data_IF_885894039006
#
_entry.id   IF_885894039006
#
_cell.length_a   1.000
_cell.length_b   1.000
_cell.length_c   1.000
_cell.angle_alpha   90.00
_cell.angle_beta   90.00
_cell.angle_gamma   90.00
#
_symmetry.space_group_name_H-M   'P 1'
#
loop_
_entity.id
_entity.type
_entity.pdbx_description
1 polymer ?
#
# COMPACT_ATOMS: atom_id res chain seq x y z
N UNK A 1 -8.19 -44.94 3.26
CA UNK A 1 -9.32 -43.13 3.03
C UNK A 1 -10.37 -43.29 3.52
N UNK A 2 -10.96 -44.11 3.81
CA UNK A 2 -12.38 -43.94 4.84
C UNK A 2 -12.00 -42.98 5.99
N UNK A 3 -10.78 -44.64 6.90
CA UNK A 3 -10.16 -44.11 7.94
C UNK A 3 -9.74 -42.70 8.17
N UNK A 4 -9.36 -42.84 7.49
CA UNK A 4 -8.63 -40.85 7.20
C UNK A 4 -9.69 -40.06 7.31
N UNK A 5 -11.28 -39.92 6.65
CA UNK A 5 -11.87 -38.55 6.80
C UNK A 5 -12.59 -39.45 8.10
N UNK A 6 -12.61 -40.38 8.96
CA UNK A 6 -13.64 -40.37 9.70
C UNK A 6 -12.44 -39.67 11.16
N UNK A 7 -11.33 -40.36 11.15
CA UNK A 7 -10.28 -38.97 12.24
C UNK A 7 -10.14 -38.02 12.17
N UNK A 8 -10.48 -36.99 10.67
CA UNK A 8 -10.65 -35.60 10.56
C UNK A 8 -11.71 -35.62 11.28
N UNK A 9 -13.16 -36.20 10.80
CA UNK A 9 -14.27 -35.44 11.04
C UNK A 9 -14.81 -35.95 12.56
N UNK A 10 -13.47 -36.84 12.89
CA UNK A 10 -14.15 -37.02 15.12
C UNK A 10 -13.10 -36.20 15.42
N UNK A 11 -12.11 -35.36 15.32
CA UNK A 11 -11.39 -34.21 15.53
C UNK A 11 -12.04 -33.14 15.52
N UNK A 12 -12.79 -32.66 14.16
CA UNK A 12 -13.46 -31.92 14.00
C UNK A 12 -14.66 -31.34 15.21
N UNK A 13 -15.50 -32.34 15.29
CA UNK A 13 -16.40 -32.60 16.03
C UNK A 13 -16.19 -32.63 17.73
N UNK A 14 -15.23 -32.34 17.90
CA UNK A 14 -14.78 -32.16 19.13
C UNK A 14 -14.04 -30.47 19.69
N UNK A 15 -13.93 -30.20 18.15
CA UNK A 15 -13.19 -28.44 18.46
C UNK A 15 -14.54 -27.71 18.50
N UNK A 16 -15.29 -28.22 17.44
CA UNK A 16 -16.70 -27.26 17.26
C UNK A 16 -17.30 -26.77 18.49
N UNK A 17 -17.14 -27.39 19.67
CA UNK A 17 -18.36 -26.99 20.87
C UNK A 17 -17.07 -26.26 21.40
N UNK A 18 -15.73 -26.12 21.24
CA UNK A 18 -15.30 -25.17 22.55
C UNK A 18 -14.60 -23.80 21.11
N UNK A 19 -14.73 -24.28 20.22
CA UNK A 19 -14.20 -22.88 19.16
C UNK A 19 -15.83 -21.90 19.22
N UNK A 20 -16.77 -22.41 19.81
CA UNK A 20 -18.05 -21.59 19.58
C UNK A 20 -18.60 -21.30 21.24
N UNK A 21 -18.13 -22.02 22.04
CA UNK A 21 -17.52 -21.40 23.49
C UNK A 21 -17.02 -20.16 23.35
N UNK A 22 -15.42 -20.45 22.59
CA UNK A 22 -14.56 -19.06 22.70
C UNK A 22 -15.20 -17.64 22.32
N UNK A 23 -16.21 -18.04 21.13
CA UNK A 23 -16.90 -17.46 20.37
C UNK A 23 -17.92 -16.46 21.19
N UNK A 24 -18.53 -16.38 22.35
CA UNK A 24 -18.95 -15.63 22.99
C UNK A 24 -18.34 -14.84 23.41
N UNK A 25 -19.10 -13.11 22.82
CA UNK A 25 -18.41 -11.84 22.97
C UNK A 25 -18.43 -11.75 24.40
N UNK A 26 -19.88 -11.87 25.14
CA UNK A 26 -19.61 -11.76 26.66
C UNK A 26 -19.05 -12.21 27.79
N UNK A 27 -18.17 -13.02 27.42
CA UNK A 27 -17.01 -13.71 28.03
C UNK A 27 -15.56 -12.93 27.62
N UNK A 28 -14.97 -11.97 28.65
CA UNK A 28 -13.71 -11.45 27.98
C UNK A 28 -12.62 -11.99 28.34
N UNK A 29 -12.50 -13.44 28.91
CA UNK A 29 -11.39 -13.95 28.92
C UNK A 29 -11.07 -15.37 27.93
N UNK A 30 -12.30 -15.07 26.91
CA UNK A 30 -12.07 -15.65 25.32
C UNK A 30 -11.59 -14.96 24.75
N UNK A 31 -11.85 -13.35 24.36
CA UNK A 31 -11.32 -12.69 23.86
C UNK A 31 -9.70 -13.02 23.09
N UNK A 32 -8.75 -13.37 23.53
CA UNK A 32 -7.54 -13.77 22.77
C UNK A 32 -7.71 -15.41 22.11
N UNK A 33 -8.57 -16.20 22.53
CA UNK A 33 -9.12 -17.31 21.80
C UNK A 33 -9.72 -16.42 20.51
N UNK A 34 -10.29 -15.45 20.26
CA UNK A 34 -10.86 -15.20 19.12
C UNK A 34 -9.92 -14.46 18.31
N UNK A 35 -9.50 -13.86 18.97
CA UNK A 35 -8.42 -13.15 18.10
C UNK A 35 -7.46 -14.36 17.40
N UNK A 36 -7.11 -15.67 17.52
CA UNK A 36 -6.49 -16.71 17.21
C UNK A 36 -7.64 -17.32 16.19
N UNK A 37 -8.55 -17.46 16.67
CA UNK A 37 -9.68 -17.98 15.62
C UNK A 37 -10.08 -16.78 14.63
N UNK A 38 -9.94 -15.76 14.74
CA UNK A 38 -9.64 -14.38 13.62
C UNK A 38 -8.67 -14.37 12.38
N UNK A 39 -7.21 -14.98 13.20
CA UNK A 39 -6.05 -15.43 12.27
C UNK A 39 -6.43 -16.46 11.56
N UNK A 40 -7.14 -17.59 11.91
CA UNK A 40 -7.17 -18.84 11.08
C UNK A 40 -8.39 -18.68 10.44
N UNK A 41 -9.45 -17.54 10.28
CA UNK A 41 -10.57 -17.17 9.60
C UNK A 41 -10.85 -17.99 8.10
N UNK A 42 -9.99 -17.86 7.36
CA UNK A 42 -9.98 -18.26 5.72
C UNK A 42 -10.05 -19.67 6.52
N UNK A 43 -9.29 -20.21 6.74
CA UNK A 43 -9.14 -22.00 7.26
C UNK A 43 -10.81 -22.25 7.96
N UNK A 44 -11.13 -21.81 9.15
CA UNK A 44 -12.29 -22.03 9.73
C UNK A 44 -13.33 -21.99 8.64
N UNK A 45 -13.77 -20.66 7.46
CA UNK A 45 -14.78 -20.04 7.09
C UNK A 45 -14.71 -21.68 5.90
N UNK A 46 -14.00 -22.02 5.26
CA UNK A 46 -13.38 -23.25 3.92
C UNK A 46 -13.92 -24.55 4.63
N UNK A 47 -13.78 -24.78 6.24
CA UNK A 47 -14.38 -25.79 6.50
C UNK A 47 -15.83 -25.86 6.95
N UNK A 48 -16.42 -24.72 7.27
CA UNK A 48 -17.68 -24.50 7.89
C UNK A 48 -18.29 -23.14 7.74
N UNK A 49 -18.44 -23.01 6.40
CA UNK A 49 -18.97 -21.31 6.56
C UNK A 49 -20.27 -20.86 6.70
N UNK A 50 -20.93 -21.73 7.18
CA UNK A 50 -22.23 -21.72 8.31
C UNK A 50 -21.91 -21.28 9.80
N UNK A 51 -21.54 -22.11 10.00
CA UNK A 51 -20.51 -21.94 11.83
C UNK A 51 -19.85 -20.98 11.29
N UNK A 52 -19.04 -20.65 10.53
CA UNK A 52 -18.02 -18.99 10.75
C UNK A 52 -18.88 -18.15 10.73
N UNK A 53 -20.16 -17.95 9.75
CA UNK A 53 -20.63 -16.91 9.24
C UNK A 53 -21.82 -16.81 10.61
N UNK A 54 -22.07 -17.78 11.33
CA UNK A 54 -22.72 -17.36 12.79
C UNK A 54 -22.20 -16.76 13.77
N UNK A 55 -20.80 -17.62 13.84
CA UNK A 55 -20.38 -17.53 15.07
C UNK A 55 -19.55 -16.58 15.76
N UNK A 56 -18.29 -16.54 14.32
CA UNK A 56 -17.03 -16.02 14.21
C UNK A 56 -16.96 -14.47 13.46
N UNK A 57 -17.31 -14.12 12.11
CA UNK A 57 -17.40 -12.88 11.09
C UNK A 57 -18.40 -11.67 12.49
N UNK A 58 -19.55 -12.19 13.04
CA UNK A 58 -20.11 -11.10 13.61
C UNK A 58 -18.98 -9.95 14.60
N UNK A 59 -17.87 -11.11 14.76
CA UNK A 59 -16.93 -10.50 15.96
C UNK A 59 -16.03 -9.44 15.02
N UNK A 60 -16.45 -9.21 13.79
CA UNK A 60 -15.52 -8.30 12.50
C UNK A 60 -16.07 -6.85 12.49
N UNK A 61 -17.62 -7.08 13.05
CA UNK A 61 -18.81 -5.73 12.83
C UNK A 61 -17.87 -4.42 13.75
N UNK A 62 -17.40 -3.59 13.54
CA UNK A 62 -17.46 -2.64 14.26
C UNK A 62 -18.80 -1.77 14.94
N UNK A 63 -19.71 -2.13 13.96
CA UNK A 63 -20.93 -1.47 14.74
C UNK A 63 -21.56 -2.57 16.07
N UNK A 64 -20.87 -3.06 15.98
CA UNK A 64 -21.70 -4.32 16.98
C UNK A 64 -21.09 -4.19 18.40
N UNK A 65 -19.39 -4.15 18.33
CA UNK A 65 -18.59 -4.09 19.15
C UNK A 65 -17.44 -3.25 18.82
N UNK A 66 -16.72 -2.31 19.13
CA UNK A 66 -15.71 -1.82 18.70
C UNK A 66 -14.09 -2.70 19.01
N UNK A 67 -14.42 -2.90 20.74
CA UNK A 67 -13.25 -4.02 21.12
C UNK A 67 -13.09 -5.36 20.76
N UNK A 68 -14.36 -5.62 20.01
CA UNK A 68 -14.16 -7.21 19.67
C UNK A 68 -13.50 -6.78 18.02
N UNK A 69 -14.59 -6.30 17.71
CA UNK A 69 -13.80 -5.72 15.85
C UNK A 69 -12.44 -5.91 16.23
N UNK A 70 -12.06 -4.83 16.59
CA UNK A 70 -10.30 -4.33 16.97
C UNK A 70 -9.72 -5.66 17.26
N UNK A 71 -10.11 -6.65 18.15
CA UNK A 71 -9.91 -7.98 18.32
C UNK A 71 -9.72 -8.86 17.01
N UNK A 72 -10.83 -9.18 16.04
CA UNK A 72 -10.96 -10.00 15.33
C UNK A 72 -10.08 -9.55 14.22
N UNK A 73 -10.03 -8.05 13.70
CA UNK A 73 -9.18 -7.35 12.55
C UNK A 73 -7.43 -7.50 13.31
N UNK A 74 -6.85 -7.38 14.76
CA UNK A 74 -5.83 -7.68 14.83
C UNK A 74 -5.36 -9.22 14.57
N UNK A 75 -6.71 -10.41 14.78
CA UNK A 75 -5.81 -11.38 14.60
C UNK A 75 -5.93 -11.69 13.31
N UNK A 76 -6.89 -11.42 12.14
CA UNK A 76 -6.90 -11.81 10.73
C UNK A 76 -5.51 -10.83 10.00
N UNK A 77 -4.89 -9.44 10.25
CA UNK A 77 -4.34 -8.39 9.91
C UNK A 77 -2.61 -8.86 10.46
N UNK A 78 -2.71 -10.12 11.38
CA UNK A 78 -1.32 -10.71 11.35
C UNK A 78 -0.79 -11.48 10.29
N UNK A 79 -1.97 -12.25 9.32
CA UNK A 79 -1.48 -12.81 8.27
C UNK A 79 -2.68 -12.16 6.81
N UNK A 80 -2.62 -11.26 6.68
CA UNK A 80 -3.78 -11.05 5.92
C UNK A 80 -3.80 -11.60 4.17
N UNK A 81 -4.91 -11.56 3.88
CA UNK A 81 -5.07 -12.47 2.39
C UNK A 81 -6.67 -12.42 1.86
N UNK A 82 -6.47 -11.85 0.72
CA UNK A 82 -7.53 -12.01 -0.08
C UNK A 82 -8.30 -12.97 -0.85
N UNK A 83 -8.96 -13.90 0.30
CA UNK A 83 -9.93 -14.32 0.13
C UNK A 83 -11.27 -14.56 -0.48
N UNK A 84 -11.45 -14.00 -1.75
CA UNK A 84 -12.59 -13.70 -2.09
C UNK A 84 -14.18 -14.13 -1.59
N UNK A 85 -14.05 -15.59 -1.78
CA UNK A 85 -15.74 -15.88 -0.87
C UNK A 85 -15.75 -15.18 0.49
N UNK A 86 -14.85 -15.35 1.29
CA UNK A 86 -14.29 -14.35 2.62
C UNK A 86 -14.65 -13.32 2.76
N UNK A 87 -14.37 -12.28 1.94
CA UNK A 87 -14.34 -10.99 1.44
C UNK A 87 -15.48 -10.47 1.37
N UNK A 88 -16.34 -11.37 0.38
CA UNK A 88 -17.63 -10.85 -0.10
C UNK A 88 -18.43 -10.78 1.26
N UNK A 89 -18.35 -11.73 1.95
CA UNK A 89 -19.14 -11.27 3.77
C UNK A 89 -18.81 -10.66 4.34
N UNK A 90 -17.11 -10.64 4.55
CA UNK A 90 -17.04 -9.48 5.66
C UNK A 90 -16.69 -7.84 4.44
N UNK A 91 -17.51 -7.56 3.39
CA UNK A 91 -17.11 -6.78 2.72
C UNK A 91 -17.15 -5.04 3.62
N UNK A 92 -18.62 -5.39 4.14
CA UNK A 92 -18.97 -4.05 4.77
C UNK A 92 -18.12 -3.40 5.70
N UNK A 93 -17.83 -4.65 7.05
CA UNK A 93 -16.65 -4.43 7.85
C UNK A 93 -15.21 -4.45 7.42
N UNK A 94 -15.59 -4.58 6.42
CA UNK A 94 -13.78 -4.71 5.58
C UNK A 94 -13.58 -3.44 5.54
N UNK A 95 -14.10 -2.55 4.42
CA UNK A 95 -14.32 -1.01 4.31
C UNK A 95 -14.45 -0.36 5.34
N UNK A 96 -15.24 -0.14 6.72
CA UNK A 96 -15.74 0.65 7.47
C UNK A 96 -14.24 0.46 8.25
N UNK A 97 -13.40 -0.44 8.52
CA UNK A 97 -12.09 -0.37 9.02
C UNK A 97 -10.86 0.59 8.77
N UNK A 98 -11.59 1.27 7.56
CA UNK A 98 -11.14 2.58 6.63
C UNK A 98 -11.54 3.58 8.14
N UNK A 99 -12.72 3.63 8.54
CA UNK A 99 -13.25 4.51 9.59
C UNK A 99 -12.44 4.67 10.88
N UNK A 100 -12.15 3.14 11.10
CA UNK A 100 -11.37 2.58 12.72
C UNK A 100 -10.40 2.11 12.24
N UNK A 101 -9.19 2.95 11.67
CA UNK A 101 -7.99 2.89 11.34
C UNK A 101 -7.19 2.99 11.83
N UNK A 102 -7.26 3.99 13.13
CA UNK A 102 -6.56 4.32 14.80
C UNK A 102 -6.43 2.91 15.24
N UNK A 103 -7.77 2.58 15.84
CA UNK A 103 -8.49 1.13 16.13
C UNK A 103 -7.66 0.03 15.93
N UNK A 104 -7.18 0.03 14.76
CA UNK A 104 -5.93 -0.77 14.33
C UNK A 104 -4.59 -0.95 14.85
N UNK A 105 -4.47 -0.32 15.64
CA UNK A 105 -2.80 0.26 16.29
C UNK A 105 -1.97 -0.77 14.93
N UNK A 106 -0.83 -1.26 15.95
CA UNK A 106 -0.04 -1.61 15.29
C UNK A 106 0.05 -2.57 13.93
N UNK A 107 -1.39 -2.85 13.06
CA UNK A 107 -2.14 -3.50 12.14
C UNK A 107 -2.45 -2.61 11.06
N UNK A 108 -2.09 -1.58 11.49
CA UNK A 108 -2.79 -0.75 10.60
C UNK A 108 -1.89 -0.17 8.84
N UNK A 109 -0.74 -0.53 9.34
CA UNK A 109 -0.58 -0.95 7.81
C UNK A 109 -0.59 -1.88 6.85
N UNK A 110 -1.08 -3.57 7.90
CA UNK A 110 -1.58 -4.45 6.84
C UNK A 110 -2.54 -4.18 6.41
N UNK A 111 -3.03 -3.11 6.70
CA UNK A 111 -4.69 -3.01 6.42
C UNK A 111 -4.72 -2.19 5.12
N UNK A 112 -3.53 -1.40 5.41
CA UNK A 112 -3.63 0.06 3.94
C UNK A 112 -3.40 -1.19 3.05
N UNK A 113 -2.45 -1.36 3.46
CA UNK A 113 -1.58 -2.39 1.81
C UNK A 113 -3.03 -3.49 1.75
N UNK A 114 -3.84 -4.53 2.10
CA UNK A 114 -4.59 -5.11 1.84
C UNK A 114 -6.09 -4.75 1.27
N UNK A 115 -6.26 -3.12 1.55
CA UNK A 115 -7.05 -2.11 1.13
C UNK A 115 -6.36 -2.10 -0.67
N UNK A 116 -5.55 -1.54 -0.62
CA UNK A 116 -4.15 -1.07 -1.66
C UNK A 116 -4.70 -2.60 -2.70
N UNK A 117 -4.43 -2.95 -2.68
CA UNK A 117 -4.23 -4.88 -2.71
C UNK A 117 -5.41 -5.23 -3.37
N UNK A 118 -6.35 -5.26 -2.69
CA UNK A 118 -8.28 -5.09 -3.18
C UNK A 118 -8.45 -4.21 -4.24
N UNK A 119 -8.35 -3.04 -4.03
CA UNK A 119 -8.65 -2.14 -4.96
C UNK A 119 -7.16 -2.23 -6.46
N UNK A 120 -6.28 -2.79 -6.40
CA UNK A 120 -5.28 -3.18 -7.83
C UNK A 120 -6.23 -4.16 -8.12
N UNK A 121 -6.87 -4.79 -7.44
CA UNK A 121 -8.20 -6.15 -8.19
C UNK A 121 -9.13 -6.53 -7.81
N UNK A 122 -9.99 -5.38 -7.75
CA UNK A 122 -11.11 -5.57 -7.17
C UNK A 122 -12.25 -6.76 -7.71
N UNK A 123 -11.95 -7.56 -8.60
CA UNK A 123 -12.96 -8.46 -9.18
C UNK A 123 -14.21 -8.10 -9.46
N UNK A 124 -15.39 -8.89 -8.99
CA UNK A 124 -16.71 -8.82 -8.68
C UNK A 124 -17.22 -8.59 -7.07
N UNK A 125 -16.27 -8.45 -6.71
CA UNK A 125 -16.35 -8.57 -4.86
C UNK A 125 -16.68 -6.85 -4.42
N UNK A 126 -15.60 -5.67 -5.07
CA UNK A 126 -15.80 -4.39 -4.48
C UNK A 126 -16.13 -3.79 -5.80
N UNK A 127 -16.91 -2.64 -5.77
CA UNK A 127 -16.77 -1.48 -6.66
C UNK A 127 -16.08 -0.23 -6.21
N UNK A 128 -15.85 0.05 -7.80
CA UNK A 128 -14.67 1.35 -7.68
C UNK A 128 -15.13 2.14 -6.67
N UNK A 129 -16.67 2.51 -6.38
CA UNK A 129 -16.91 3.42 -5.07
C UNK A 129 -16.95 3.55 -3.89
N UNK A 130 -16.61 1.68 -3.50
CA UNK A 130 -16.77 2.01 -2.28
C UNK A 130 -15.38 1.23 -1.93
N UNK A 131 -14.60 1.64 -2.96
CA UNK A 131 -12.87 1.55 -2.35
C UNK A 131 -12.70 2.84 -2.33
N UNK A 132 -12.68 3.46 -3.32
CA UNK A 132 -12.76 5.12 -2.83
C UNK A 132 -12.80 6.09 -1.83
N UNK A 133 -14.29 5.17 -1.35
CA UNK A 133 -15.16 6.09 -0.12
C UNK A 133 -13.36 5.40 1.01
N UNK A 134 -13.29 3.88 1.43
CA UNK A 134 -12.07 3.54 1.91
C UNK A 134 -11.31 3.97 1.70
N UNK A 135 -10.72 4.09 0.97
CA UNK A 135 -9.32 5.48 0.25
C UNK A 135 -9.15 6.30 0.87
N UNK A 136 -10.06 7.25 0.95
CA UNK A 136 -10.36 8.65 1.11
C UNK A 136 -10.53 8.93 2.85
N UNK A 137 -10.89 7.40 3.10
CA UNK A 137 -11.01 7.96 5.03
C UNK A 137 -9.89 7.63 5.35
N UNK A 138 -8.90 6.73 4.89
CA UNK A 138 -7.74 6.57 5.66
C UNK A 138 -7.03 8.04 5.74
N UNK A 139 -6.66 8.45 6.77
CA UNK A 139 -5.61 9.39 7.47
C UNK A 139 -3.94 9.80 6.71
N UNK A 140 -3.28 10.70 6.51
CA UNK A 140 -2.60 11.15 5.62
C UNK A 140 -1.24 9.98 5.96
N UNK A 141 -1.22 9.11 7.09
CA UNK A 141 -0.05 7.35 7.37
C UNK A 141 -0.86 6.60 6.55
N UNK A 142 -2.00 6.47 6.71
CA UNK A 142 -2.33 5.40 5.75
C UNK A 142 -2.52 5.60 4.22
N UNK A 143 -2.41 6.69 3.81
CA UNK A 143 -2.17 7.05 2.75
C UNK A 143 -0.77 6.80 2.15
N UNK A 144 0.25 6.86 2.94
CA UNK A 144 1.32 6.85 2.78
C UNK A 144 1.68 5.28 2.57
N UNK A 145 0.89 4.45 3.56
CA UNK A 145 1.24 3.19 3.26
C UNK A 145 0.47 2.12 2.11
N UNK A 146 -0.73 3.01 1.31
CA UNK A 146 -1.59 2.86 0.39
C UNK A 146 -0.51 2.83 -0.93
N UNK A 147 -0.04 4.16 -0.82
CA UNK A 147 1.34 4.44 -1.94
C UNK A 147 2.19 3.43 -1.96
N UNK A 148 2.98 3.11 -0.74
CA UNK A 148 4.22 2.52 -0.74
C UNK A 148 3.61 0.97 -1.08
N UNK A 149 1.93 0.88 -0.70
CA UNK A 149 1.57 -0.83 -1.53
C UNK A 149 1.76 -0.80 -3.11
N UNK A 150 1.45 0.55 -3.60
CA UNK A 150 1.46 0.70 -5.07
C UNK A 150 2.89 0.74 -5.23
N UNK A 151 3.98 0.93 -4.95
CA UNK A 151 5.30 0.93 -5.16
C UNK A 151 5.73 -0.66 -4.99
N UNK A 152 5.77 -1.18 -3.94
CA UNK A 152 5.93 -2.79 -3.81
C UNK A 152 4.96 -3.92 -4.79
N UNK A 153 3.91 -3.03 -5.46
CA UNK A 153 3.14 -4.04 -6.49
C UNK A 153 3.90 -3.83 -7.69
N UNK A 154 4.56 -2.55 -7.76
CA UNK A 154 4.80 -2.56 -9.26
C UNK A 154 6.39 -3.27 -9.49
N UNK A 155 6.94 -2.64 -8.04
CA UNK A 155 8.43 -3.70 -7.85
C UNK A 155 8.45 -5.00 -8.42
N UNK A 156 6.96 -5.61 -7.90
CA UNK A 156 6.72 -7.13 -7.73
C UNK A 156 6.34 -7.21 -9.06
N UNK A 157 6.11 -6.20 -10.23
CA UNK A 157 5.49 -6.99 -11.52
C UNK A 157 6.65 -7.46 -12.57
N UNK A 158 7.70 -6.78 -11.79
CA UNK A 158 8.72 -7.14 -13.04
C UNK A 158 9.23 -6.96 -13.93
N UNK A 159 9.64 -7.65 -15.33
CA UNK A 159 8.84 -7.08 -16.43
C UNK A 159 7.91 -6.79 -16.88
N UNK A 160 6.33 -6.57 -16.07
CA UNK A 160 5.27 -6.17 -16.95
C UNK A 160 4.54 -5.07 -15.72
N UNK A 161 6.06 -4.40 -15.62
CA UNK A 161 5.74 -2.93 -15.03
C UNK A 161 5.18 -1.79 -15.49
N UNK A 162 5.22 -1.77 -17.22
CA UNK A 162 4.56 -0.86 -17.82
C UNK A 162 2.85 -0.92 -17.77
N UNK A 163 2.58 -2.51 -17.95
CA UNK A 163 1.21 -3.04 -18.63
C UNK A 163 0.14 -2.70 -17.38
N UNK A 164 0.87 -3.16 -16.15
CA UNK A 164 0.71 -3.33 -14.46
C UNK A 164 0.06 -1.88 -14.18
N UNK A 165 1.28 -0.36 -14.51
CA UNK A 165 0.64 0.23 -14.17
C UNK A 165 -0.23 0.87 -15.14
N UNK A 166 -0.19 0.65 -16.46
CA UNK A 166 -1.31 1.15 -17.55
C UNK A 166 -3.00 0.31 -16.73
N UNK A 167 -2.96 -0.80 -16.16
CA UNK A 167 -4.14 -1.28 -16.39
C UNK A 167 -4.63 -1.42 -14.96
N UNK A 168 -3.89 -0.88 -13.32
CA UNK A 168 -3.64 -1.33 -12.43
C UNK A 168 -3.38 -0.31 -11.52
N UNK A 169 -2.92 0.54 -12.02
CA UNK A 169 -2.25 1.97 -10.84
C UNK A 169 -2.75 3.03 -11.81
N UNK A 170 -2.53 3.24 -12.37
CA UNK A 170 -3.41 4.32 -13.41
C UNK A 170 -5.02 5.02 -12.69
N UNK A 171 -5.92 3.24 -12.71
CA UNK A 171 -7.11 3.45 -12.39
C UNK A 171 -7.16 3.86 -10.95
N UNK A 172 -6.66 3.01 -10.02
CA UNK A 172 -6.44 3.22 -8.92
C UNK A 172 -6.17 4.86 -8.37
N UNK A 173 -4.92 5.65 -9.24
CA UNK A 173 -4.76 7.21 -9.01
C UNK A 173 -6.03 7.97 -9.42
N UNK A 174 -6.62 7.28 -10.94
CA UNK A 174 -7.28 8.90 -11.65
C UNK A 174 -9.26 8.59 -10.23
N UNK A 175 -9.16 7.11 -10.05
CA UNK A 175 -10.57 7.11 -9.39
C UNK A 175 -11.01 6.99 -7.55
N UNK A 176 -9.79 6.55 -7.15
CA UNK A 176 -9.94 6.40 -5.68
C UNK A 176 -9.01 7.21 -5.08
N UNK A 177 -7.72 7.84 -5.52
CA UNK A 177 -6.91 8.37 -5.00
C UNK A 177 -7.41 9.88 -4.62
N UNK A 178 -6.97 10.41 -3.23
CA UNK A 178 -7.62 11.91 -2.72
C UNK A 178 -6.88 12.89 -3.52
N UNK A 179 -7.44 13.85 -4.07
CA UNK A 179 -7.04 15.21 -4.45
C UNK A 179 -6.93 16.15 -3.74
N UNK A 180 -7.33 15.99 -2.74
CA UNK A 180 -7.24 17.21 -1.45
C UNK A 180 -6.21 17.60 -1.25
N UNK A 181 -6.00 19.66 -0.56
CA UNK A 181 -4.27 19.73 -0.08
C UNK A 181 -3.91 18.96 1.02
N UNK A 182 -5.09 18.45 1.99
CA UNK A 182 -4.67 17.37 3.16
C UNK A 182 -3.68 16.26 2.81
N UNK A 183 -3.49 15.62 1.43
CA UNK A 183 -2.41 14.73 1.34
C UNK A 183 -1.25 15.14 0.25
N UNK A 184 -1.51 16.76 0.02
CA UNK A 184 0.06 17.62 -0.71
C UNK A 184 1.04 17.75 0.57
N UNK A 185 1.73 16.65 1.07
CA UNK A 185 2.07 16.75 2.05
C UNK A 185 3.67 16.26 1.38
N UNK A 186 4.94 16.51 2.57
CA UNK A 186 6.24 15.87 1.59
C UNK A 186 6.59 14.32 2.12
N UNK A 187 5.92 13.97 3.21
CA UNK A 187 5.31 12.61 3.55
C UNK A 187 4.98 11.80 2.23
N UNK A 188 4.20 12.46 1.61
CA UNK A 188 3.30 11.68 0.24
C UNK A 188 4.09 11.72 -0.82
N UNK A 189 4.29 12.91 -0.99
CA UNK A 189 5.43 13.31 -2.26
C UNK A 189 6.43 12.39 -2.08
N UNK A 190 6.95 12.04 -1.05
CA UNK A 190 8.52 10.86 -0.94
C UNK A 190 8.08 9.86 -1.41
N UNK A 191 6.63 9.41 -0.79
CA UNK A 191 6.18 8.05 -1.51
C UNK A 191 5.54 7.61 -2.97
N UNK A 192 5.36 8.64 -3.59
CA UNK A 192 5.07 9.19 -4.66
C UNK A 192 5.92 9.16 -5.55
N UNK A 193 6.94 10.12 -5.09
CA UNK A 193 8.26 9.73 -6.11
C UNK A 193 9.10 8.94 -6.20
N UNK A 194 8.92 7.92 -5.37
CA UNK A 194 8.95 6.39 -5.44
C UNK A 194 8.04 5.76 -6.49
N UNK A 195 7.08 6.14 -6.09
CA UNK A 195 6.01 5.17 -7.02
C UNK A 195 6.55 5.86 -8.60
N UNK A 196 6.80 7.03 -9.15
CA UNK A 196 7.50 7.44 -10.08
C UNK A 196 8.07 6.33 -10.69
N UNK A 197 9.32 6.42 -9.82
CA UNK A 197 10.52 5.58 -10.39
C UNK A 197 10.40 3.74 -10.46
N UNK A 198 9.51 3.60 -10.32
CA UNK A 198 9.38 2.12 -9.66
C UNK A 198 8.22 1.98 -11.28
N UNK A 199 7.57 3.06 -11.44
CA UNK A 199 7.07 2.44 -12.69
C UNK A 199 8.08 1.94 -13.55
N UNK A 200 9.28 2.22 -13.76
CA UNK A 200 9.84 1.89 -14.73
C UNK A 200 10.25 2.45 -16.03
N UNK A 201 9.81 1.48 -17.31
CA UNK A 201 9.21 2.19 -18.74
C UNK A 201 8.08 3.07 -18.64
N UNK A 202 7.39 3.12 -17.79
CA UNK A 202 6.03 3.82 -17.49
C UNK A 202 6.34 5.30 -16.89
N UNK A 203 7.72 5.73 -16.81
CA UNK A 203 8.13 6.51 -15.95
C UNK A 203 7.69 8.24 -16.30
N UNK A 204 8.10 7.80 -17.51
CA UNK A 204 7.19 9.19 -18.49
C UNK A 204 5.26 9.57 -17.60
N UNK A 205 5.01 8.66 -18.16
CA UNK A 205 2.98 8.76 -17.76
C UNK A 205 3.15 8.56 -16.64
N UNK A 206 3.96 8.14 -15.75
CA UNK A 206 4.05 8.44 -14.07
C UNK A 206 4.55 9.79 -13.69
N UNK A 207 5.45 10.36 -14.30
CA UNK A 207 5.43 11.76 -13.96
C UNK A 207 4.89 12.73 -14.24
N UNK A 208 4.20 12.40 -15.73
CA UNK A 208 3.00 13.47 -15.85
C UNK A 208 1.59 13.11 -14.84
N UNK A 209 1.41 12.23 -14.72
CA UNK A 209 0.17 11.85 -14.07
C UNK A 209 0.37 12.56 -12.20
N UNK A 210 1.48 12.47 -11.74
CA UNK A 210 1.87 12.22 -10.26
C UNK A 210 2.15 14.14 -9.70
N UNK A 211 3.40 14.32 -11.40
CA UNK A 211 3.59 15.47 -10.86
C UNK A 211 2.96 16.72 -9.70
N UNK A 212 1.99 16.74 -9.93
CA UNK A 212 1.38 17.72 -9.02
C UNK A 212 1.48 17.70 -7.38
N UNK A 213 1.85 16.27 -7.04
CA UNK A 213 1.78 15.85 -5.65
C UNK A 213 2.95 15.99 -5.47
N UNK A 214 4.21 16.01 -6.05
CA UNK A 214 5.93 15.81 -6.22
C UNK A 214 5.92 18.15 -5.74
N UNK A 215 6.88 17.78 -4.46
CA UNK A 215 7.46 18.92 -3.93
C UNK A 215 8.92 18.72 -3.52
N UNK A 216 9.71 19.74 -2.75
CA UNK A 216 10.94 19.46 -2.85
C UNK A 216 11.10 18.36 -1.43
N UNK A 217 11.94 17.69 -1.47
CA UNK A 217 11.68 16.76 0.14
C UNK A 217 13.29 17.04 0.58
N UNK A 218 13.11 17.25 2.02
CA UNK A 218 14.30 17.03 3.00
C UNK A 218 15.10 16.18 2.97
N UNK A 219 14.89 14.91 2.37
CA UNK A 219 15.70 13.52 1.92
C UNK A 219 15.69 12.92 1.20
N UNK A 220 15.50 13.00 -0.34
CA UNK A 220 15.53 13.15 -1.18
C UNK A 220 16.24 11.50 -1.82
N UNK A 221 17.01 11.30 -1.02
CA UNK A 221 18.53 9.96 -1.64
C UNK A 221 17.87 8.91 -1.76
N UNK A 222 16.58 8.52 -1.17
CA UNK A 222 15.98 6.83 -1.92
C UNK A 222 15.33 7.13 -2.97
N UNK A 223 14.31 8.20 -3.43
CA UNK A 223 14.23 8.43 -4.83
C UNK A 223 15.22 8.22 -5.96
N UNK A 224 16.26 9.49 -5.58
CA UNK A 224 17.27 10.19 -6.32
C UNK A 224 18.18 8.14 -6.70
N UNK A 225 18.86 7.40 -5.45
CA UNK A 225 19.13 6.53 -5.67
C UNK A 225 18.26 5.35 -6.61
N UNK A 226 16.93 5.52 -6.28
CA UNK A 226 16.08 4.61 -6.99
C UNK A 226 15.79 4.35 -8.87
N UNK A 227 15.85 5.88 -8.69
CA UNK A 227 16.78 6.60 -10.05
C UNK A 227 17.42 5.91 -10.89
N UNK A 228 18.74 6.33 -10.16
CA UNK A 228 19.87 5.77 -10.59
C UNK A 228 20.05 4.45 -11.06
N UNK A 229 19.75 3.74 -9.76
CA UNK A 229 19.77 2.03 -10.03
C UNK A 229 18.53 1.79 -10.75
N UNK A 230 17.62 2.19 -11.50
CA UNK A 230 16.85 1.87 -12.92
C UNK A 230 17.19 2.45 -13.98
N UNK A 231 18.20 3.41 -14.08
CA UNK A 231 19.05 3.59 -15.49
C UNK A 231 17.60 4.56 -16.06
N UNK A 232 17.39 4.99 -15.31
CA UNK A 232 15.81 6.16 -16.04
C UNK A 232 16.71 7.64 -16.15
N UNK A 233 17.61 7.83 -15.66
CA UNK A 233 18.54 8.85 -16.10
C UNK A 233 19.04 8.89 -17.60
N UNK A 234 19.19 7.69 -17.85
CA UNK A 234 19.68 7.70 -19.21
C UNK A 234 18.50 7.13 -20.41
N UNK A 235 17.46 6.46 -19.62
CA UNK A 235 16.45 6.31 -20.78
C UNK A 235 15.87 7.31 -21.16
N UNK A 236 15.47 8.09 -19.92
CA UNK A 236 14.56 8.96 -19.95
C UNK A 236 15.10 10.37 -19.53
N UNK A 237 16.22 10.80 -20.27
CA UNK A 237 17.03 11.94 -19.31
C UNK A 237 16.36 13.22 -19.32
N UNK A 238 15.56 13.95 -20.15
CA UNK A 238 14.31 15.22 -19.66
C UNK A 238 13.46 14.68 -18.46
N UNK A 239 12.95 14.06 -18.32
CA UNK A 239 11.69 13.29 -17.24
C UNK A 239 12.76 13.49 -15.86
N UNK A 240 13.53 12.48 -16.31
CA UNK A 240 14.92 12.42 -14.91
C UNK A 240 15.29 13.92 -14.45
N UNK A 241 15.61 14.67 -15.03
CA UNK A 241 16.01 16.14 -15.16
C UNK A 241 15.11 17.08 -14.12
N UNK A 242 13.66 16.35 -15.11
CA UNK A 242 12.56 17.61 -14.36
C UNK A 242 12.19 16.75 -12.98
N UNK A 243 12.18 15.39 -12.92
CA UNK A 243 12.28 14.47 -11.29
C UNK A 243 13.00 14.96 -10.47
N UNK A 244 14.27 15.35 -10.48
CA UNK A 244 15.44 16.01 -9.81
C UNK A 244 15.37 17.16 -9.26
N UNK A 245 14.61 18.15 -10.67
CA UNK A 245 13.92 19.57 -10.01
C UNK A 245 13.26 19.69 -9.22
N UNK A 246 11.94 19.05 -9.41
CA UNK A 246 11.28 19.14 -8.64
C UNK A 246 11.13 18.62 -7.03
N UNK A 247 12.30 17.66 -6.82
CA UNK A 247 12.12 17.11 -5.82
C UNK A 247 13.85 18.08 -4.33
N UNK A 248 14.40 18.43 -5.80
CA UNK A 248 15.69 18.89 -5.02
C UNK A 248 15.45 20.33 -4.50
N UNK A 249 15.29 20.82 -3.95
CA UNK A 249 14.74 22.78 -3.85
C UNK A 249 15.53 22.96 -2.31
N UNK A 250 15.10 24.05 -1.60
CA UNK A 250 15.51 24.95 -0.53
C UNK A 250 15.36 23.88 0.60
N UNK A 251 14.33 22.89 0.93
CA UNK A 251 13.97 22.30 1.34
C UNK A 251 14.90 21.03 1.90
N UNK A 252 15.46 21.04 0.84
CA UNK A 252 16.73 19.47 0.84
C UNK A 252 17.89 19.69 1.82
N UNK A 253 18.15 18.72 2.65
CA UNK A 253 19.12 19.63 3.62
C UNK A 253 20.68 19.20 3.37
N UNK A 254 20.78 18.16 2.30
CA UNK A 254 21.83 17.49 1.87
C UNK A 254 21.60 17.04 0.43
N UNK A 255 22.85 17.11 -0.46
CA UNK A 255 23.06 16.75 -1.59
C UNK A 255 22.63 14.90 -1.66
N UNK A 256 21.40 14.62 -2.15
CA UNK A 256 21.22 13.50 -2.39
C UNK A 256 22.72 12.84 -2.96
N UNK A 257 23.11 11.14 -2.60
CA UNK A 257 24.70 10.58 -2.85
C UNK A 257 24.37 10.26 -4.27
N UNK A 258 23.68 9.81 -5.08
CA UNK A 258 23.40 9.19 -6.26
C UNK A 258 23.31 10.97 -7.28
N UNK A 259 23.34 11.84 -6.89
CA UNK A 259 22.65 13.20 -7.82
C UNK A 259 24.01 13.25 -8.57
N UNK A 260 25.02 13.40 -8.22
CA UNK A 260 25.94 14.03 -9.36
C UNK A 260 26.11 12.14 -10.21
N UNK A 261 25.90 11.22 -9.88
CA UNK A 261 25.92 10.42 -11.00
C UNK A 261 24.55 10.60 -11.99
N UNK A 262 23.53 10.68 -11.55
CA UNK A 262 22.54 10.98 -12.24
C UNK A 262 22.79 12.15 -12.97
N UNK A 263 23.00 13.53 -12.87
CA UNK A 263 23.55 14.41 -13.74
C UNK A 263 24.28 13.63 -14.90
N UNK A 264 25.44 13.05 -14.78
CA UNK A 264 26.39 12.93 -15.55
C UNK A 264 25.90 11.57 -16.55
N UNK A 265 24.93 10.91 -15.77
CA UNK A 265 24.15 9.81 -16.73
C UNK A 265 23.34 11.10 -18.21
N UNK A 266 22.25 11.70 -17.18
CA UNK A 266 21.45 13.06 -18.58
C UNK A 266 22.33 13.53 -19.61
N UNK A 267 23.39 13.86 -18.60
CA UNK A 267 24.44 15.10 -19.65
C UNK A 267 25.03 14.39 -20.42
N UNK A 268 25.80 12.95 -20.38
CA UNK A 268 26.17 11.70 -21.59
C UNK A 268 24.72 11.53 -22.42
N UNK A 269 23.95 10.73 -21.79
CA UNK A 269 22.58 10.71 -22.98
C UNK A 269 22.00 11.62 -23.71
N UNK A 270 21.84 12.99 -23.15
CA UNK A 270 21.63 14.11 -23.82
C UNK A 270 22.54 15.59 -23.41
N UNK A 271 23.78 15.42 -24.28
CA UNK A 271 24.30 16.51 -23.99
C UNK A 271 23.52 18.41 -24.18
N UNK A 272 22.47 18.22 -25.33
CA UNK A 272 21.68 19.17 -25.15
C UNK A 272 21.17 19.74 -23.78
N UNK A 273 20.49 19.10 -22.88
CA UNK A 273 20.53 19.26 -21.47
C UNK A 273 22.01 19.64 -20.61
N UNK A 274 22.56 19.97 -20.96
CA UNK A 274 23.85 20.62 -20.12
C UNK A 274 23.69 22.35 -20.17
N UNK A 275 22.89 23.01 -21.02
CA UNK A 275 22.61 23.77 -20.90
C UNK A 275 21.20 24.45 -20.42
N UNK A 276 20.75 23.62 -20.20
CA UNK A 276 19.05 23.70 -19.19
C UNK A 276 19.44 24.34 -17.85
N UNK A 277 18.66 25.23 -17.65
CA UNK A 277 18.70 25.77 -16.22
C UNK A 277 18.78 24.90 -15.07
N UNK A 278 17.75 24.11 -15.42
CA UNK A 278 17.47 23.03 -14.23
C UNK A 278 18.59 22.02 -13.98
N UNK A 279 19.47 21.42 -14.80
CA UNK A 279 20.73 21.05 -14.86
C UNK A 279 21.86 21.48 -14.26
N UNK A 280 22.05 23.15 -14.51
CA UNK A 280 22.87 24.34 -14.12
C UNK A 280 22.14 24.54 -12.60
N UNK A 281 21.02 24.69 -12.20
CA UNK A 281 21.33 24.84 -10.81
C UNK A 281 20.87 23.65 -9.62
N UNK A 282 20.73 22.28 -10.28
CA UNK A 282 21.40 21.10 -9.75
C UNK A 282 22.62 21.19 -9.24
N UNK A 283 23.67 21.31 -10.06
CA UNK A 283 24.91 21.32 -10.04
C UNK A 283 25.19 22.43 -9.36
N UNK A 284 24.97 23.69 -9.33
CA UNK A 284 24.85 25.05 -8.72
C UNK A 284 25.03 24.03 -6.95
N UNK A 285 23.83 23.66 -6.31
CA UNK A 285 23.94 22.59 -5.73
C UNK A 285 24.34 21.74 -4.93
N UNK A 286 24.61 21.18 -5.57
CA UNK A 286 25.82 20.34 -5.67
C UNK A 286 27.13 20.90 -5.26
N UNK A 287 27.70 21.93 -5.47
CA UNK A 287 28.70 22.94 -5.44
C UNK A 287 28.51 23.15 -3.91
N UNK A 288 27.93 24.14 -3.53
CA UNK A 288 27.36 24.96 -2.01
C UNK A 288 27.38 23.45 -1.17
N UNK A 289 26.81 22.57 -1.53
CA UNK A 289 26.48 21.60 -0.14
C UNK A 289 27.58 20.46 0.08
N UNK A 290 28.65 20.12 -1.06
CA UNK A 290 29.22 19.46 -1.03
C UNK A 290 30.70 19.34 -1.27
N UNK A 291 31.26 20.50 -0.76
CA UNK A 291 32.38 20.62 -0.49
C UNK A 291 32.79 20.46 1.08
N UNK A 292 32.16 19.81 1.82
CA UNK A 292 32.80 19.37 2.96
C UNK A 292 33.73 17.71 2.93
#
# INVERSE_FOLDING_TARGET
MRHFFTWINRQTCMAKPTFTELCDGRIEKYRHGRVLLAAHVIALFRVDRDWATEHLLPHFEWQLSEHEARAAWEGFLWSPRLYRPLMEVLKGSFLDSSRHYEALGKHRVQYASLLTYAALDPGDTFTSSELAGAVRALPPEGLRYAANALVNALEGAGDQRADYWANRVTPFINNLWPKGQDVMTPVIAETLSRLCVAAGGAFPAAMEMLRAWLQPLGHPDTAVRMLHKADLCRIFPEHALDFLSLLIGEQTQWPPTDLSKCLEAIRTAAPALEADLRHEQLLNFLRMHGGG
#
